data_IF_265176354125
#
_entry.id   IF_265176354125
#
_cell.length_a   1.000
_cell.length_b   1.000
_cell.length_c   1.000
_cell.angle_alpha   90.00
_cell.angle_beta   90.00
_cell.angle_gamma   90.00
#
_symmetry.space_group_name_H-M   'P 1'
#
loop_
_entity.id
_entity.type
_entity.pdbx_description
1 polymer ?
#
# COMPACT_ATOMS: atom_id res chain seq x y z
N UNK A 1 -7.60 -8.86 -36.27
CA UNK A 1 -6.20 -8.74 -35.73
C UNK A 1 -6.35 -8.63 -34.42
N UNK A 2 -5.78 -9.25 -33.35
CA UNK A 2 -5.91 -9.14 -32.07
C UNK A 2 -5.17 -7.47 -31.51
N UNK A 3 -6.23 -7.07 -31.30
CA UNK A 3 -5.93 -5.60 -30.11
C UNK A 3 -4.93 -5.96 -29.12
N UNK A 4 -3.79 -4.56 -29.51
CA UNK A 4 -2.75 -4.48 -28.63
C UNK A 4 -3.42 -4.36 -27.16
N UNK A 5 -3.51 -4.50 -26.10
CA UNK A 5 -4.15 -3.84 -25.02
C UNK A 5 -3.10 -3.12 -24.15
N UNK A 6 -2.66 -1.94 -24.26
CA UNK A 6 -1.49 -0.93 -23.98
C UNK A 6 -2.27 -0.78 -22.43
N UNK A 7 -1.07 -0.56 -21.70
CA UNK A 7 -1.09 0.01 -20.32
C UNK A 7 -1.20 1.38 -20.03
N UNK A 8 -2.27 2.08 -19.26
CA UNK A 8 -2.07 3.47 -19.44
C UNK A 8 -2.05 3.82 -17.91
N UNK A 9 -1.14 4.62 -17.29
CA UNK A 9 -1.13 5.10 -16.23
C UNK A 9 -2.46 6.31 -16.34
N UNK A 10 -3.42 6.35 -14.83
CA UNK A 10 -3.90 7.01 -14.47
C UNK A 10 -3.80 7.72 -13.62
N UNK A 11 -3.62 9.15 -13.50
CA UNK A 11 -3.19 9.83 -12.29
C UNK A 11 -4.77 10.34 -11.96
N UNK A 12 -5.16 10.99 -10.37
CA UNK A 12 -6.29 11.54 -10.53
C UNK A 12 -5.84 12.74 -9.54
N UNK A 13 -6.06 13.92 -10.30
CA UNK A 13 -6.01 15.34 -10.02
C UNK A 13 -6.16 15.20 -8.37
N UNK A 14 -5.40 15.59 -7.43
CA UNK A 14 -5.67 15.85 -5.93
C UNK A 14 -6.03 17.64 -6.18
N UNK A 15 -7.15 18.19 -5.82
CA UNK A 15 -8.11 19.17 -5.70
C UNK A 15 -7.45 19.81 -4.06
N UNK A 16 -6.41 21.17 -3.65
CA UNK A 16 -6.54 21.66 -2.58
C UNK A 16 -7.63 23.09 -2.95
N UNK A 17 -8.71 23.27 -2.46
CA UNK A 17 -9.03 24.50 -2.69
C UNK A 17 -8.32 25.38 -2.35
N UNK A 18 -8.67 26.49 -3.39
CA UNK A 18 -8.20 27.91 -3.31
C UNK A 18 -8.75 28.61 -2.29
N UNK A 19 -7.57 28.91 -1.42
CA UNK A 19 -8.23 29.77 -0.29
C UNK A 19 -7.43 31.50 -0.39
N UNK A 20 -8.74 32.04 -0.16
CA UNK A 20 -8.89 33.76 -0.31
C UNK A 20 -7.48 34.25 -0.37
N UNK A 21 -6.97 34.67 -1.17
CA UNK A 21 -6.02 35.87 -0.87
C UNK A 21 -5.99 36.95 -0.22
N UNK A 22 -5.17 36.57 1.40
CA UNK A 22 -5.20 38.25 1.96
C UNK A 22 -3.49 39.16 1.83
N UNK A 23 -3.60 39.91 0.98
CA UNK A 23 -2.70 40.78 1.23
C UNK A 23 -1.57 40.80 2.66
N UNK A 24 -0.87 40.21 2.87
CA UNK A 24 0.04 41.33 3.52
C UNK A 24 1.83 40.66 3.17
N UNK A 25 2.53 41.71 2.61
CA UNK A 25 4.08 41.24 2.28
C UNK A 25 4.94 41.59 3.59
N UNK A 26 5.54 40.37 3.99
CA UNK A 26 6.65 40.77 4.54
C UNK A 26 7.66 39.95 4.04
N UNK A 27 9.02 41.00 2.98
CA UNK A 27 10.19 39.93 3.13
C UNK A 27 10.96 39.67 4.06
N UNK A 28 12.01 38.61 4.30
CA UNK A 28 12.96 38.69 5.37
C UNK A 28 13.20 37.15 5.02
N UNK A 29 14.56 36.54 4.57
CA UNK A 29 15.33 35.40 4.30
C UNK A 29 15.20 34.34 3.96
N UNK A 30 15.47 33.76 2.95
CA UNK A 30 16.15 32.40 2.81
C UNK A 30 17.90 32.15 3.29
N UNK A 31 17.73 31.11 4.12
CA UNK A 31 18.90 29.70 3.48
C UNK A 31 18.64 29.06 4.84
N UNK A 32 18.97 27.57 4.50
CA UNK A 32 19.37 26.45 5.22
C UNK A 32 18.18 25.53 6.43
N UNK A 33 17.33 24.74 5.44
CA UNK A 33 16.91 23.62 6.03
C UNK A 33 17.43 22.57 4.76
N UNK A 34 18.40 21.98 4.79
CA UNK A 34 19.04 20.59 3.78
C UNK A 34 19.66 20.14 4.75
N UNK A 35 19.50 18.98 5.15
CA UNK A 35 20.64 18.14 5.94
C UNK A 35 20.05 17.15 7.31
N UNK A 36 18.93 17.18 7.33
CA UNK A 36 18.45 16.57 8.90
C UNK A 36 17.43 15.36 8.44
N UNK A 37 16.91 14.90 7.26
CA UNK A 37 15.89 13.99 7.01
C UNK A 37 17.35 12.53 6.80
N UNK A 38 18.03 12.87 5.83
CA UNK A 38 19.19 11.71 5.44
C UNK A 38 19.60 11.13 6.39
N UNK A 39 19.61 11.60 7.74
CA UNK A 39 20.85 10.80 8.88
C UNK A 39 19.65 9.68 9.53
N UNK A 40 18.13 10.19 9.66
CA UNK A 40 17.51 9.45 10.47
C UNK A 40 16.76 8.05 9.58
N UNK A 41 17.05 8.38 8.18
CA UNK A 41 16.66 6.77 8.06
C UNK A 41 17.96 5.80 7.89
N UNK A 42 19.09 6.20 7.66
CA UNK A 42 20.41 5.10 7.75
C UNK A 42 20.89 4.80 8.66
N UNK A 43 20.34 4.82 10.11
CA UNK A 43 20.49 4.64 11.10
C UNK A 43 19.40 3.27 11.36
N UNK A 44 18.11 2.81 10.55
CA UNK A 44 17.37 1.96 10.73
C UNK A 44 17.40 0.76 10.61
N UNK A 45 18.76 0.16 9.60
CA UNK A 45 19.26 -1.03 8.95
C UNK A 45 20.06 -1.80 9.48
N UNK A 46 21.00 -1.63 10.63
CA UNK A 46 22.03 -2.54 11.14
C UNK A 46 21.60 -3.25 12.51
N UNK A 47 20.81 -3.28 13.27
CA UNK A 47 20.12 -3.40 14.53
C UNK A 47 19.18 -4.46 15.01
N UNK A 48 18.74 -5.26 13.79
CA UNK A 48 17.19 -5.83 14.09
C UNK A 48 17.42 -7.29 13.56
N UNK A 49 19.06 -7.89 13.55
CA UNK A 49 19.11 -9.24 13.63
C UNK A 49 19.79 -10.06 14.58
N UNK A 50 18.52 -10.02 15.67
CA UNK A 50 18.40 -11.36 16.12
C UNK A 50 16.68 -11.58 16.93
N UNK A 51 15.58 -12.09 16.27
CA UNK A 51 14.38 -12.32 16.96
C UNK A 51 14.56 -14.30 16.19
N UNK A 52 14.71 -15.49 17.08
CA UNK A 52 15.21 -16.48 17.12
C UNK A 52 13.50 -16.75 17.17
N UNK A 53 12.60 -16.63 15.91
CA UNK A 53 11.69 -17.22 15.82
C UNK A 53 11.88 -18.04 14.26
N UNK A 54 11.99 -19.06 14.13
CA UNK A 54 12.07 -20.24 13.21
C UNK A 54 11.15 -19.09 12.13
N UNK A 55 11.85 -19.15 10.89
CA UNK A 55 11.16 -18.54 9.55
C UNK A 55 9.93 -18.99 9.48
N UNK A 56 10.05 -20.48 9.69
CA UNK A 56 8.86 -21.81 9.60
C UNK A 56 7.50 -21.56 10.83
N UNK A 57 7.77 -20.77 11.52
CA UNK A 57 6.46 -20.96 12.83
C UNK A 57 6.14 -19.38 11.82
N UNK A 58 6.69 -18.45 11.28
CA UNK A 58 5.89 -17.17 11.21
C UNK A 58 5.37 -17.35 10.19
N UNK A 59 5.55 -17.98 9.02
CA UNK A 59 4.71 -18.63 7.67
C UNK A 59 3.50 -19.05 8.29
N UNK A 60 3.66 -19.97 9.93
CA UNK A 60 1.95 -20.60 10.01
C UNK A 60 1.25 -19.89 10.98
N UNK A 61 1.39 -18.33 11.24
CA UNK A 61 0.15 -17.45 11.76
C UNK A 61 -0.63 -17.60 11.28
N UNK A 62 -1.53 -17.33 10.24
CA UNK A 62 -2.81 -17.49 9.63
C UNK A 62 -3.28 -19.09 10.32
N UNK A 63 -2.70 -20.05 10.40
CA UNK A 63 -2.92 -21.25 10.40
C UNK A 63 -2.98 -21.25 11.88
N UNK A 64 -2.29 -20.84 12.96
CA UNK A 64 -2.61 -20.67 14.63
C UNK A 64 -3.30 -19.78 14.64
N UNK A 65 -3.64 -18.86 13.94
CA UNK A 65 -4.87 -17.94 14.16
C UNK A 65 -6.23 -18.52 13.85
N UNK A 66 -6.29 -19.26 13.06
CA UNK A 66 -8.02 -19.90 12.80
C UNK A 66 -7.62 -21.44 13.08
N UNK A 67 -7.16 -21.96 14.04
CA UNK A 67 -6.96 -23.22 14.48
C UNK A 67 -8.74 -23.31 14.91
N UNK A 68 -9.19 -24.39 14.14
CA UNK A 68 -10.62 -24.98 14.68
C UNK A 68 -11.59 -23.62 14.41
N UNK A 69 -11.21 -22.97 13.40
CA UNK A 69 -12.03 -21.53 12.79
C UNK A 69 -12.31 -21.68 11.17
N UNK A 70 -13.26 -21.82 10.91
CA UNK A 70 -13.35 -21.78 9.14
C UNK A 70 -13.68 -20.43 8.63
N UNK A 71 -14.14 -19.23 9.63
CA UNK A 71 -14.30 -18.46 8.79
C UNK A 71 -14.50 -17.37 9.83
N UNK A 72 -14.82 -15.40 9.42
CA UNK A 72 -14.92 -14.82 10.92
C UNK A 72 -15.91 -13.99 10.47
N UNK A 73 -17.00 -13.24 11.11
CA UNK A 73 -17.79 -12.78 10.58
C UNK A 73 -17.43 -11.06 10.51
N UNK A 74 -18.34 -10.21 9.64
CA UNK A 74 -17.45 -9.64 8.59
C UNK A 74 -17.89 -8.62 9.34
N UNK A 75 -17.62 -7.41 9.52
CA UNK A 75 -17.25 -6.15 10.50
C UNK A 75 -16.92 -4.97 9.31
N UNK A 76 -18.52 -4.14 9.22
CA UNK A 76 -18.68 -3.25 8.07
C UNK A 76 -18.15 -3.97 6.68
N UNK A 77 -17.12 -2.73 5.77
CA UNK A 77 -16.88 -2.85 4.92
C UNK A 77 -15.13 -2.59 5.05
N UNK A 78 -14.58 -3.87 5.12
CA UNK A 78 -12.93 -3.34 5.60
C UNK A 78 -12.48 -2.61 4.69
N UNK A 79 -10.90 -1.87 4.60
CA UNK A 79 -10.33 -1.33 3.46
C UNK A 79 -9.19 -2.41 3.59
N UNK A 80 -8.06 -2.11 2.79
CA UNK A 80 -7.05 -3.32 2.40
C UNK A 80 -5.51 -3.06 3.06
N UNK A 81 -4.46 -3.75 3.33
CA UNK A 81 -3.14 -3.67 4.29
C UNK A 81 -2.48 -4.45 2.66
N UNK A 82 -1.22 -3.67 2.71
CA UNK A 82 -0.11 -4.50 2.46
C UNK A 82 1.06 -4.90 3.26
N UNK A 83 1.08 -6.35 3.72
CA UNK A 83 2.40 -6.62 3.97
C UNK A 83 3.90 -6.75 3.46
N UNK A 84 4.54 -5.76 4.09
CA UNK A 84 5.83 -5.21 3.48
C UNK A 84 7.60 -6.25 3.57
N UNK A 85 7.74 -6.40 4.45
CA UNK A 85 8.20 -6.58 5.25
C UNK A 85 8.16 -8.24 5.50
N UNK A 86 9.84 -8.69 5.88
CA UNK A 86 10.22 -10.38 6.38
C UNK A 86 9.41 -10.79 7.65
N UNK A 87 8.83 -9.33 8.45
CA UNK A 87 8.35 -9.62 10.03
C UNK A 87 6.97 -9.30 9.56
N UNK A 88 6.16 -9.59 8.61
CA UNK A 88 4.62 -9.36 8.16
C UNK A 88 4.24 -10.58 7.96
N UNK A 89 3.13 -10.77 7.84
CA UNK A 89 2.14 -11.80 6.92
C UNK A 89 0.53 -11.44 7.15
N UNK A 90 0.63 -11.81 6.30
CA UNK A 90 -1.33 -11.22 6.14
C UNK A 90 -2.10 -12.64 6.96
N UNK A 91 -3.14 -12.23 7.28
CA UNK A 91 -3.92 -13.22 8.46
C UNK A 91 -5.07 -13.40 7.70
N UNK A 92 -5.77 -12.25 7.09
CA UNK A 92 -7.24 -12.66 6.57
C UNK A 92 -7.30 -11.80 5.49
N UNK A 93 -7.76 -12.46 4.19
CA UNK A 93 -8.46 -11.76 2.88
C UNK A 93 -9.99 -11.40 3.03
N UNK A 94 -9.62 -10.63 1.93
CA UNK A 94 -11.19 -10.37 1.36
C UNK A 94 -11.41 -11.38 0.30
N UNK A 95 -12.84 -11.72 -0.96
CA UNK A 95 -13.00 -12.59 -1.66
C UNK A 95 -12.03 -12.55 -2.88
N UNK A 96 -11.19 -11.22 -3.03
CA UNK A 96 -9.87 -11.23 -3.61
C UNK A 96 -8.71 -11.28 -2.71
N UNK A 97 -7.06 -12.30 -3.62
CA UNK A 97 -6.30 -12.21 -3.10
C UNK A 97 -5.41 -10.96 -3.09
N UNK A 98 -5.61 -9.87 -3.22
CA UNK A 98 -5.14 -8.34 -3.51
C UNK A 98 -5.54 -7.79 -2.18
N UNK A 99 -6.76 -8.35 -1.78
CA UNK A 99 -7.19 -6.92 -0.47
C UNK A 99 -7.32 -7.96 0.91
N UNK A 100 -5.62 -7.76 1.27
CA UNK A 100 -5.56 -8.16 2.71
C UNK A 100 -6.57 -7.11 3.85
N UNK A 101 -7.32 -7.84 4.64
CA UNK A 101 -7.67 -7.03 5.77
C UNK A 101 -7.55 -7.11 6.98
N UNK A 102 -6.47 -8.28 7.50
CA UNK A 102 -5.60 -8.98 8.32
C UNK A 102 -4.36 -9.01 8.32
N UNK A 103 -3.19 -8.40 8.97
CA UNK A 103 -1.82 -8.31 8.79
C UNK A 103 -1.10 -9.00 10.25
N UNK A 104 -0.61 -9.28 10.32
CA UNK A 104 0.58 -9.72 11.71
C UNK A 104 1.89 -9.19 11.31
N UNK A 105 2.53 -8.96 12.29
CA UNK A 105 3.65 -8.18 12.63
C UNK A 105 4.94 -8.70 13.56
N UNK A 106 6.13 -8.60 13.53
CA UNK A 106 6.96 -8.14 14.38
C UNK A 106 7.53 -6.98 14.46
N UNK A 107 7.54 -6.68 16.28
CA UNK A 107 8.79 -5.46 15.95
C UNK A 107 9.58 -5.58 17.41
N UNK A 108 10.82 -5.99 17.31
CA UNK A 108 11.62 -6.73 18.07
C UNK A 108 11.21 -7.88 18.88
N UNK A 109 11.06 -8.03 19.71
CA UNK A 109 10.00 -9.14 20.57
C UNK A 109 8.60 -9.26 20.49
N UNK A 110 7.71 -7.90 19.86
CA UNK A 110 6.46 -7.66 20.51
C UNK A 110 5.32 -8.42 19.12
N UNK A 111 4.49 -8.67 19.20
CA UNK A 111 3.43 -9.02 18.68
C UNK A 111 2.64 -8.01 18.33
N UNK A 112 1.94 -7.68 17.07
CA UNK A 112 1.08 -7.19 16.44
C UNK A 112 0.16 -7.66 15.55
N UNK A 113 -1.08 -7.59 15.66
CA UNK A 113 -2.71 -7.73 15.00
C UNK A 113 -3.11 -6.16 14.28
N UNK A 114 -2.68 -6.70 12.56
CA UNK A 114 -3.76 -5.24 12.51
C UNK A 114 -4.89 -5.67 12.03
N UNK A 115 -6.08 -4.41 11.58
CA UNK A 115 -6.93 -4.53 10.52
C UNK A 115 -7.25 -3.55 9.78
N UNK A 116 -7.86 -3.57 8.84
CA UNK A 116 -8.45 -2.32 7.85
C UNK A 116 -9.75 -2.16 8.11
N UNK A 117 -10.21 -2.45 9.53
CA UNK A 117 -11.52 -1.55 9.98
C UNK A 117 -11.61 -1.24 11.17
N UNK A 118 -11.92 -0.17 11.89
CA UNK A 118 -11.70 0.04 13.52
C UNK A 118 -12.95 -0.76 14.06
N UNK A 119 -13.79 -1.19 13.57
CA UNK A 119 -14.50 -2.22 13.98
C UNK A 119 -13.80 -4.08 14.85
N UNK A 120 -12.97 -4.19 13.53
CA UNK A 120 -11.90 -5.46 14.93
C UNK A 120 -11.67 -5.38 15.92
N UNK A 121 -10.86 -4.37 16.29
CA UNK A 121 -10.23 -4.18 17.68
C UNK A 121 -11.33 -4.51 18.78
N UNK A 122 -12.51 -3.73 18.51
CA UNK A 122 -13.26 -3.76 19.53
C UNK A 122 -14.00 -5.71 19.49
N UNK A 123 -14.04 -6.60 18.41
CA UNK A 123 -13.77 -7.42 18.68
C UNK A 123 -13.61 -8.73 20.22
N UNK A 124 -12.40 -7.90 20.47
CA UNK A 124 -11.64 -8.17 21.37
C UNK A 124 -12.00 -7.71 22.73
N UNK A 125 -12.53 -6.87 22.82
CA UNK A 125 -13.37 -6.07 24.28
C UNK A 125 -14.62 -6.86 24.44
N UNK A 126 -15.23 -7.22 23.34
CA UNK A 126 -16.40 -7.64 23.30
C UNK A 126 -16.83 -8.88 22.55
N UNK A 127 -16.08 -10.09 23.05
CA UNK A 127 -16.02 -10.97 22.12
C UNK A 127 -17.49 -11.76 22.34
N UNK A 128 -17.87 -12.54 21.15
CA UNK A 128 -19.54 -12.75 20.84
C UNK A 128 -18.83 -14.62 21.04
N UNK A 129 -19.85 -15.35 20.87
CA UNK A 129 -19.41 -16.59 21.30
C UNK A 129 -19.13 -17.73 19.88
N UNK A 130 -19.38 -16.85 18.40
CA UNK A 130 -18.85 -17.74 17.43
C UNK A 130 -17.74 -16.94 17.25
N UNK A 131 -17.04 -16.19 17.60
CA UNK A 131 -15.65 -15.49 17.21
C UNK A 131 -14.36 -15.94 18.70
N UNK A 132 -15.54 -16.51 19.60
CA UNK A 132 -14.20 -16.73 21.00
C UNK A 132 -12.69 -17.61 20.74
N UNK A 133 -13.57 -18.83 19.37
CA UNK A 133 -12.06 -19.58 19.49
C UNK A 133 -11.03 -18.71 18.89
N UNK A 134 -11.50 -17.74 17.65
CA UNK A 134 -10.20 -16.68 16.51
C UNK A 134 -9.71 -15.98 17.93
N UNK A 135 -10.34 -15.19 18.64
CA UNK A 135 -9.71 -14.10 19.73
C UNK A 135 -8.79 -15.33 20.89
N UNK A 136 -9.16 -16.08 21.38
CA UNK A 136 -8.23 -17.63 22.02
C UNK A 136 -7.20 -17.94 21.42
N UNK A 137 -7.28 -17.55 20.27
CA UNK A 137 -5.93 -18.50 19.50
C UNK A 137 -5.09 -16.98 19.49
N UNK A 138 -5.56 -16.06 19.05
CA UNK A 138 -5.25 -14.74 19.14
C UNK A 138 -4.28 -14.10 20.17
N UNK A 139 -5.04 -14.58 21.30
CA UNK A 139 -4.38 -14.45 22.70
C UNK A 139 -3.34 -14.88 22.95
N UNK A 140 -3.73 -16.61 22.42
CA UNK A 140 -2.28 -17.46 22.70
C UNK A 140 -0.92 -16.86 21.94
N UNK A 141 -1.18 -16.41 20.39
CA UNK A 141 -0.02 -16.19 19.91
C UNK A 141 0.34 -14.81 20.56
N UNK A 142 -0.66 -13.96 20.46
CA UNK A 142 -0.09 -12.69 20.50
C UNK A 142 0.68 -12.57 22.30
N UNK A 143 0.59 -12.96 23.07
CA UNK A 143 0.91 -13.14 24.63
C UNK A 143 2.00 -14.49 24.79
N UNK A 144 2.27 -15.20 23.42
CA UNK A 144 2.88 -15.98 23.55
C UNK A 144 3.02 -17.08 25.13
N UNK A 145 1.44 -17.85 24.38
CA UNK A 145 1.09 -18.86 25.36
C UNK A 145 0.78 -18.15 26.92
N UNK A 146 1.01 -16.74 27.15
CA UNK A 146 0.40 -16.48 28.49
C UNK A 146 -1.30 -16.04 28.72
N UNK A 147 -1.91 -16.07 29.50
CA UNK A 147 -2.99 -16.10 29.53
C UNK A 147 -3.03 -14.10 30.17
N UNK A 148 -3.17 -13.35 28.80
CA UNK A 148 -2.86 -11.81 29.20
C UNK A 148 -4.60 -11.38 29.15
N UNK A 149 -4.71 -10.19 29.31
CA UNK A 149 -6.28 -9.27 29.32
C UNK A 149 -5.92 -8.43 28.02
N UNK A 150 -6.90 -8.42 27.25
CA UNK A 150 -7.09 -7.36 26.04
C UNK A 150 -7.61 -6.09 26.71
N UNK A 151 -7.38 -5.14 26.97
CA UNK A 151 -6.99 -3.99 27.28
C UNK A 151 -7.21 -2.42 26.44
N UNK A 152 -8.61 -2.16 26.58
CA UNK A 152 -8.55 -0.72 25.70
C UNK A 152 -7.66 0.68 25.72
N UNK A 153 -6.98 1.03 24.95
CA UNK A 153 -6.27 2.46 24.91
C UNK A 153 -6.37 3.36 24.73
N UNK A 154 -7.27 4.43 25.80
CA UNK A 154 -7.86 5.57 25.53
C UNK A 154 -6.35 7.25 25.13
N UNK A 155 -7.01 7.98 25.28
CA UNK A 155 -5.83 8.89 24.74
C UNK A 155 -5.06 9.33 26.20
N UNK A 156 -5.73 9.35 27.62
CA UNK A 156 -4.98 9.63 28.80
C UNK A 156 -4.04 8.39 29.42
N UNK A 157 -4.05 7.07 28.49
CA UNK A 157 -3.31 6.04 29.32
C UNK A 157 -1.72 6.09 29.26
N UNK A 158 -0.93 6.07 30.62
CA UNK A 158 0.20 6.08 29.90
C UNK A 158 0.75 4.61 30.04
N UNK A 159 1.62 4.24 28.69
CA UNK A 159 2.18 3.05 28.53
C UNK A 159 3.31 2.27 29.42
N UNK A 160 3.85 3.22 30.01
CA UNK A 160 5.37 2.76 30.65
C UNK A 160 4.87 1.95 31.92
N UNK A 161 3.69 1.84 32.48
CA UNK A 161 3.83 1.26 33.69
C UNK A 161 3.09 -0.37 33.16
N UNK A 162 2.47 -0.17 31.94
CA UNK A 162 1.61 -1.27 31.30
C UNK A 162 2.54 -3.19 31.76
N UNK A 163 2.07 -3.82 32.06
CA UNK A 163 2.76 -5.13 31.99
C UNK A 163 3.01 -5.99 31.01
N UNK A 164 4.22 -5.85 30.44
CA UNK A 164 4.16 -6.73 28.77
C UNK A 164 3.87 -8.13 29.22
N UNK A 165 3.67 -8.70 30.12
CA UNK A 165 3.23 -10.04 29.99
C UNK A 165 2.04 -10.42 30.39
N UNK A 166 1.13 -9.69 30.75
CA UNK A 166 -0.34 -9.73 31.23
C UNK A 166 -1.65 -8.83 30.40
N UNK A 167 -0.84 -7.92 29.03
CA UNK A 167 -1.88 -7.03 28.72
C UNK A 167 -1.68 -7.54 27.37
N UNK A 168 -2.35 -7.13 26.45
CA UNK A 168 -2.15 -6.99 25.52
C UNK A 168 -3.08 -5.57 24.76
N UNK A 169 -2.34 -4.84 24.43
CA UNK A 169 -3.44 -3.54 24.20
C UNK A 169 -4.39 -3.52 22.81
N UNK A 170 -5.26 -2.81 23.23
CA UNK A 170 -6.19 -2.92 21.91
C UNK A 170 -6.32 -1.33 21.46
N UNK A 171 -6.23 -1.23 19.86
CA UNK A 171 -6.06 0.42 19.75
C UNK A 171 -7.25 0.45 18.59
N UNK A 172 -7.94 1.42 18.66
CA UNK A 172 -8.47 2.11 17.38
C UNK A 172 -7.98 3.24 17.02
N UNK A 173 -7.30 2.89 15.95
CA UNK A 173 -6.15 3.70 14.84
C UNK A 173 -6.58 4.85 14.01
N UNK A 174 -7.68 5.17 14.47
CA UNK A 174 -8.35 6.43 13.89
C UNK A 174 -8.28 7.48 15.06
N UNK A 175 -7.86 7.18 16.36
CA UNK A 175 -7.79 8.24 17.41
C UNK A 175 -6.13 8.77 17.43
N UNK A 176 -6.35 10.35 17.18
CA UNK A 176 -5.04 10.98 17.64
C UNK A 176 -4.24 10.14 19.18
N UNK A 177 -2.84 10.59 18.80
CA UNK A 177 -2.03 9.86 20.21
C UNK A 177 -0.43 11.17 19.64
N UNK A 178 -0.39 11.48 20.80
CA UNK A 178 0.59 12.54 20.23
C UNK A 178 2.46 11.24 20.59
N UNK A 179 3.50 12.11 19.89
CA UNK A 179 4.61 11.44 19.43
C UNK A 179 5.22 11.36 20.79
N UNK A 180 4.80 11.26 22.31
CA UNK A 180 5.49 10.68 23.11
C UNK A 180 4.32 9.07 23.41
N UNK A 181 3.50 9.42 23.07
CA UNK A 181 2.52 7.93 23.53
C UNK A 181 2.94 7.22 22.02
N UNK A 182 3.04 7.47 20.92
CA UNK A 182 4.08 6.64 19.79
C UNK A 182 5.07 6.33 20.19
N UNK A 183 6.18 6.62 20.78
CA UNK A 183 7.23 6.49 21.17
C UNK A 183 7.11 5.41 22.20
N UNK A 184 6.30 5.68 23.10
CA UNK A 184 5.96 4.55 24.23
C UNK A 184 5.69 3.28 23.69
N UNK A 185 4.24 3.41 22.82
CA UNK A 185 4.40 2.26 22.20
C UNK A 185 5.40 1.48 20.99
N UNK A 186 6.03 2.21 20.94
CA UNK A 186 6.95 1.39 20.28
C UNK A 186 8.06 0.39 20.99
N UNK A 187 8.21 1.81 22.17
CA UNK A 187 9.21 0.87 23.42
C UNK A 187 8.61 -0.57 23.92
N UNK A 188 7.18 -0.31 23.98
CA UNK A 188 6.41 -1.47 24.87
C UNK A 188 6.13 -2.34 24.12
N UNK A 189 6.51 -2.79 22.32
CA UNK A 189 6.27 -3.42 21.69
C UNK A 189 7.92 -3.88 21.35
N UNK A 190 8.46 -3.51 21.33
CA UNK A 190 10.49 -3.81 21.22
C UNK A 190 10.37 -4.99 22.29
N UNK A 191 9.86 -4.30 23.46
CA UNK A 191 10.20 -5.09 25.01
C UNK A 191 9.50 -6.43 24.43
N UNK A 192 8.25 -6.62 23.74
CA UNK A 192 8.06 -8.03 23.88
C UNK A 192 6.71 -7.90 24.40
N UNK A 193 5.54 -7.10 24.22
CA UNK A 193 4.62 -6.43 24.30
C UNK A 193 3.81 -6.60 23.25
N UNK A 194 2.18 -7.01 23.10
CA UNK A 194 1.66 -7.36 22.29
C UNK A 194 -0.40 -5.93 22.39
N UNK A 195 -0.32 -5.73 20.93
CA UNK A 195 -1.10 -4.68 20.02
C UNK A 195 -2.15 -5.51 19.21
N UNK A 196 -2.86 -5.69 18.98
CA UNK A 196 -4.62 -5.18 18.32
C UNK A 196 -4.59 -3.82 17.87
N UNK A 197 -4.86 -3.69 16.83
CA UNK A 197 -5.42 -2.03 16.19
C UNK A 197 -5.73 -2.33 15.08
N UNK A 198 -6.40 -1.27 14.76
CA UNK A 198 -7.40 -1.30 13.42
C UNK A 198 -7.82 0.43 13.58
N UNK A 199 -7.98 0.29 12.10
CA UNK A 199 -8.91 1.94 11.41
C UNK A 199 -9.97 1.27 9.96
N UNK A 200 -10.64 2.63 9.44
CA UNK A 200 -10.86 2.26 8.29
C UNK A 200 -10.50 3.43 7.34
N UNK A 201 -9.49 3.16 6.42
CA UNK A 201 -8.84 4.24 5.81
C UNK A 201 -9.56 5.11 4.79
N UNK A 202 -10.48 3.96 4.10
CA UNK A 202 -11.72 4.68 2.75
C UNK A 202 -12.58 5.78 3.58
N UNK A 203 -12.76 5.06 5.13
CA UNK A 203 -13.95 5.38 5.52
C UNK A 203 -13.17 7.03 6.47
N UNK A 204 -12.51 7.02 6.76
CA UNK A 204 -11.53 7.81 7.74
C UNK A 204 -11.94 8.80 6.28
N UNK A 205 -10.81 8.83 4.94
CA UNK A 205 -10.90 9.56 3.75
C UNK A 205 -12.08 10.09 3.83
N UNK A 206 -13.29 9.63 3.54
CA UNK A 206 -14.32 9.76 3.51
C UNK A 206 -15.07 11.28 4.30
N UNK A 207 -14.72 11.14 5.67
CA UNK A 207 -14.92 11.78 6.88
C UNK A 207 -14.23 13.08 6.88
N UNK A 208 -13.50 12.87 5.97
CA UNK A 208 -11.96 14.20 6.52
C UNK A 208 -12.04 14.66 4.89
N UNK A 209 -12.77 15.67 4.57
CA UNK A 209 -12.12 16.09 3.03
C UNK A 209 -11.04 16.84 3.59
N UNK A 210 -10.31 16.71 2.55
CA UNK A 210 -9.14 17.68 2.32
C UNK A 210 -7.53 17.34 2.81
N UNK A 211 -8.14 15.80 3.67
CA UNK A 211 -6.94 15.00 4.24
C UNK A 211 -6.67 13.90 2.81
N UNK A 212 -5.28 13.94 3.27
CA UNK A 212 -4.80 12.53 2.36
C UNK A 212 -4.35 11.34 3.44
N UNK A 213 -4.27 10.21 3.11
CA UNK A 213 -4.05 9.06 3.80
C UNK A 213 -2.84 9.02 5.07
N UNK A 214 -1.65 9.82 5.10
CA UNK A 214 -0.87 9.91 5.73
C UNK A 214 -1.08 10.67 6.99
N UNK A 215 -2.30 12.19 6.40
CA UNK A 215 -3.36 12.32 8.02
C UNK A 215 -3.72 11.78 9.00
N UNK A 216 -3.84 10.33 8.50
CA UNK A 216 -4.20 9.13 9.53
C UNK A 216 -3.38 8.51 10.63
N UNK A 217 -3.76 8.77 11.84
CA UNK A 217 -2.96 8.75 13.03
C UNK A 217 -1.98 7.61 12.82
N UNK A 218 -3.00 6.02 12.46
CA UNK A 218 -2.53 5.07 12.16
C UNK A 218 -1.58 4.77 11.09
N UNK A 219 -1.55 5.42 10.17
CA UNK A 219 -0.81 5.38 8.96
C UNK A 219 0.98 5.31 8.87
N UNK A 220 1.45 6.23 10.16
CA UNK A 220 2.79 6.14 10.37
C UNK A 220 3.13 4.98 11.02
N UNK A 221 2.40 4.65 12.24
CA UNK A 221 2.52 3.09 12.84
C UNK A 221 2.65 1.83 12.14
N UNK A 222 1.60 1.84 11.36
CA UNK A 222 1.26 0.96 10.31
C UNK A 222 2.80 0.58 9.06
N UNK A 223 3.37 1.71 8.86
CA UNK A 223 4.53 1.85 8.19
C UNK A 223 5.69 1.29 9.01
N UNK A 224 6.03 2.09 9.81
CA UNK A 224 6.55 1.75 11.43
C UNK A 224 6.52 0.28 11.53
N UNK A 225 5.94 -0.78 11.33
CA UNK A 225 5.63 -2.10 11.85
C UNK A 225 5.79 -2.94 10.11
N UNK A 226 5.99 -2.21 9.09
CA UNK A 226 6.03 -2.88 7.30
C UNK A 226 4.94 -2.71 6.77
N UNK A 227 3.64 -2.08 7.42
CA UNK A 227 2.39 -3.03 6.92
C UNK A 227 1.88 -1.41 6.18
N UNK A 228 1.87 -1.02 4.91
CA UNK A 228 1.20 -0.77 4.34
C UNK A 228 -0.35 -0.02 4.48
N UNK A 229 -0.83 1.01 4.59
CA UNK A 229 -2.86 1.00 4.31
C UNK A 229 -2.68 1.52 3.08
N UNK A 230 -3.98 1.15 2.47
CA UNK A 230 -4.53 1.53 0.92
C UNK A 230 -5.56 2.44 1.19
N UNK A 231 -6.14 3.45 0.31
CA UNK A 231 -7.32 3.66 -0.11
C UNK A 231 -8.72 3.00 -0.54
N UNK A 232 -8.10 1.57 -1.04
CA UNK A 232 -9.28 0.91 -1.13
C UNK A 232 -9.74 0.38 -0.28
N UNK A 233 -11.39 0.04 -0.60
CA UNK A 233 -12.12 -1.44 0.36
C UNK A 233 -12.05 -2.53 -0.31
N UNK A 234 -12.58 -3.57 0.78
CA UNK A 234 -12.87 -5.12 0.40
C UNK A 234 -14.48 -5.25 0.43
N UNK A 235 -15.14 -5.99 -0.62
CA UNK A 235 -16.15 -6.89 -0.83
C UNK A 235 -15.44 -8.04 -0.08
N UNK A 236 -16.33 -8.11 1.22
CA UNK A 236 -15.76 -9.60 1.76
C UNK A 236 -17.29 -10.23 1.91
N UNK A 237 -17.54 -11.65 1.66
CA UNK A 237 -18.39 -12.15 2.18
C UNK A 237 -18.69 -12.01 3.07
N UNK A 238 -20.07 -12.47 3.89
CA UNK A 238 -20.63 -12.43 5.55
C UNK A 238 -20.44 -13.94 5.73
N UNK A 239 -20.14 -15.02 6.59
CA UNK A 239 -18.64 -14.94 7.07
C UNK A 239 -18.09 -14.69 5.87
N UNK A 240 -16.76 -14.21 6.51
CA UNK A 240 -14.97 -14.21 5.75
C UNK A 240 -14.89 -15.80 5.72
N UNK A 241 -14.34 -16.76 4.48
CA UNK A 241 -13.92 -17.82 4.76
C UNK A 241 -12.37 -17.73 5.24
N UNK A 242 -11.78 -18.42 6.26
CA UNK A 242 -9.97 -18.63 6.11
C UNK A 242 -10.26 -19.48 4.88
N UNK A 243 -9.11 -18.26 4.18
CA UNK A 243 -8.52 -19.13 2.68
C UNK A 243 -6.93 -19.11 2.85
N UNK A 244 -5.95 -20.33 3.67
CA UNK A 244 -5.33 -20.16 3.46
C UNK A 244 -4.53 -20.20 2.72
N UNK A 245 -4.98 -20.90 1.33
CA UNK A 245 -4.35 -21.07 -0.04
C UNK A 245 -4.12 -19.51 -0.64
N UNK A 246 -5.19 -18.14 -0.28
CA UNK A 246 -4.95 -17.00 -0.67
C UNK A 246 -3.93 -16.17 0.17
N UNK A 247 -4.17 -16.81 1.50
CA UNK A 247 -2.92 -16.02 2.06
C UNK A 247 -1.30 -16.32 2.50
N UNK A 248 -1.17 -17.20 2.17
CA UNK A 248 -0.12 -17.42 2.01
C UNK A 248 0.84 -16.99 1.20
N UNK A 249 0.25 -16.47 -0.17
CA UNK A 249 0.99 -15.49 -1.33
C UNK A 249 0.86 -14.36 -1.10
N UNK A 250 0.65 -13.91 0.23
CA UNK A 250 0.31 -12.05 0.19
C UNK A 250 1.23 -11.53 0.77
N UNK A 251 2.45 -11.66 0.76
CA UNK A 251 3.64 -10.82 1.33
C UNK A 251 4.55 -10.44 0.61
N UNK A 252 4.93 -9.18 -0.05
CA UNK A 252 5.83 -8.67 -1.38
C UNK A 252 7.06 -8.38 -0.60
N UNK A 253 7.59 -9.21 0.43
CA UNK A 253 9.19 -9.60 0.73
C UNK A 253 9.23 -10.96 -0.37
N UNK A 254 8.32 -11.90 0.27
CA UNK A 254 8.39 -13.47 -0.01
C UNK A 254 8.55 -13.04 -1.80
N UNK A 255 7.65 -13.04 -2.16
CA UNK A 255 7.14 -12.56 -3.46
C UNK A 255 7.89 -12.26 -4.28
N UNK A 256 8.80 -11.13 -3.92
CA UNK A 256 10.55 -10.33 -4.66
C UNK A 256 11.62 -11.41 -4.28
N UNK A 257 11.86 -12.24 -3.37
CA UNK A 257 12.34 -12.99 -3.09
C UNK A 257 12.54 -14.28 -4.96
N UNK A 258 11.20 -14.40 -4.64
CA UNK A 258 11.25 -15.14 -5.78
C UNK A 258 11.20 -14.79 -7.18
N UNK A 259 10.71 -13.69 -7.34
CA UNK A 259 11.16 -12.62 -8.21
C UNK A 259 12.75 -12.76 -8.71
N UNK A 260 13.21 -12.51 -8.01
CA UNK A 260 14.81 -12.57 -8.00
C UNK A 260 15.60 -13.94 -8.34
N UNK A 261 14.39 -14.99 -8.05
CA UNK A 261 14.40 -16.52 -8.88
C UNK A 261 14.52 -16.37 -10.32
N UNK A 262 13.04 -16.56 -10.31
CA UNK A 262 12.29 -15.95 -11.49
C UNK A 262 11.74 -14.63 -11.88
N UNK A 263 12.26 -14.04 -12.46
CA UNK A 263 11.69 -13.00 -12.94
C UNK A 263 10.03 -12.47 -13.83
N UNK A 264 10.03 -13.82 -13.91
CA UNK A 264 8.19 -14.36 -14.81
C UNK A 264 7.60 -15.11 -14.40
N UNK A 265 7.56 -15.23 -12.95
CA UNK A 265 6.99 -15.54 -12.14
C UNK A 265 5.28 -14.92 -11.52
N UNK A 266 4.07 -15.53 -12.47
CA UNK A 266 3.20 -14.77 -12.75
C UNK A 266 2.62 -14.61 -11.37
N UNK A 267 2.48 -15.10 -10.39
CA UNK A 267 1.96 -15.07 -9.05
C UNK A 267 2.83 -13.82 -8.41
N UNK A 268 3.66 -14.19 -8.13
CA UNK A 268 4.87 -13.12 -7.54
C UNK A 268 4.68 -11.85 -8.02
N UNK A 269 4.53 -11.68 -9.72
CA UNK A 269 4.45 -10.27 -10.48
C UNK A 269 2.90 -10.28 -10.23
N UNK A 270 2.11 -10.80 -10.26
CA UNK A 270 0.82 -10.11 -10.07
C UNK A 270 0.54 -9.69 -8.17
N UNK A 271 1.67 -10.17 -7.10
CA UNK A 271 0.83 -9.81 -6.00
C UNK A 271 2.04 -8.54 -5.88
N UNK A 272 3.10 -8.52 -6.20
CA UNK A 272 4.09 -7.16 -6.22
C UNK A 272 3.78 -6.09 -7.51
N UNK A 273 3.19 -6.85 -8.01
CA UNK A 273 2.56 -5.25 -9.20
C UNK A 273 1.08 -4.51 -8.73
N UNK A 274 0.37 -5.77 -8.04
CA UNK A 274 -1.03 -5.09 -7.45
C UNK A 274 -0.52 -4.09 -6.42
N UNK A 275 0.50 -4.79 -5.66
CA UNK A 275 0.53 -3.74 -4.05
C UNK A 275 1.73 -2.70 -4.82
N UNK A 276 2.32 -2.33 -5.56
CA UNK A 276 2.51 -1.53 -6.35
C UNK A 276 1.67 -0.36 -6.83
N UNK A 277 0.91 -0.94 -7.74
CA UNK A 277 -0.07 0.18 -8.21
C UNK A 277 -1.31 0.72 -7.28
N UNK A 278 -1.20 -0.11 -5.65
CA UNK A 278 -2.05 0.42 -4.94
C UNK A 278 -1.44 1.60 -3.53
N UNK A 279 0.03 1.08 -3.94
CA UNK A 279 0.77 2.07 -2.98
C UNK A 279 0.89 3.87 -3.70
N UNK A 280 1.01 3.40 -5.45
CA UNK A 280 1.15 4.84 -6.19
C UNK A 280 2.48 5.18 -6.22
N UNK A 281 2.50 6.41 -5.16
CA UNK A 281 3.46 7.49 -4.94
C UNK A 281 4.49 6.95 -3.24
N UNK A 282 3.77 6.45 -3.14
CA UNK A 282 4.15 5.68 -1.30
C UNK A 282 5.41 4.37 -1.33
N UNK A 283 6.55 4.64 -1.47
CA UNK A 283 7.36 3.59 -1.83
C UNK A 283 8.58 3.09 -0.93
N UNK A 284 8.33 3.85 0.12
CA UNK A 284 8.89 3.80 1.84
C UNK A 284 8.91 1.99 1.86
N UNK A 285 9.98 1.00 2.20
CA UNK A 285 10.07 0.08 2.67
C UNK A 285 9.89 -0.75 1.54
N UNK A 286 9.94 -0.37 0.20
CA UNK A 286 10.16 -1.22 -0.85
C UNK A 286 11.67 -1.43 -1.24
N UNK A 287 11.70 -2.64 -2.03
CA UNK A 287 13.19 -2.87 -2.10
C UNK A 287 13.38 -2.43 -3.61
N UNK A 288 12.94 -0.90 -3.96
CA UNK A 288 13.24 -0.64 -5.11
C UNK A 288 14.49 -0.77 -6.13
N UNK A 289 15.79 -0.91 -5.64
CA UNK A 289 17.03 -1.33 -6.51
C UNK A 289 16.41 -3.25 -6.87
N UNK A 290 15.80 -3.94 -6.06
CA UNK A 290 15.79 -4.91 -6.50
C UNK A 290 15.07 -5.45 -7.43
N UNK A 291 13.68 -4.38 -7.17
CA UNK A 291 12.14 -4.25 -8.22
C UNK A 291 12.83 -3.75 -9.21
N UNK A 292 13.86 -3.10 -9.76
CA UNK A 292 14.29 -2.71 -10.87
C UNK A 292 15.17 -3.50 -11.49
N UNK A 293 15.78 -4.31 -11.17
CA UNK A 293 16.87 -5.02 -11.80
C UNK A 293 15.75 -6.41 -12.06
N UNK A 294 14.63 -6.96 -11.04
CA UNK A 294 13.18 -7.78 -11.61
C UNK A 294 12.75 -6.79 -12.89
N UNK A 295 12.14 -5.96 -13.17
CA UNK A 295 11.91 -5.27 -13.91
C UNK A 295 12.54 -5.08 -15.58
N UNK A 296 13.88 -4.63 -15.31
CA UNK A 296 15.20 -4.83 -16.37
C UNK A 296 15.02 -6.37 -16.89
N UNK A 297 14.93 -7.53 -15.86
CA UNK A 297 15.22 -8.43 -16.34
C UNK A 297 14.16 -9.18 -17.29
N UNK A 298 12.77 -8.94 -16.62
CA UNK A 298 11.74 -9.47 -16.93
C UNK A 298 10.75 -8.78 -18.12
N UNK A 299 11.55 -7.77 -18.57
CA UNK A 299 11.20 -6.74 -19.91
C UNK A 299 10.92 -7.78 -21.61
N UNK A 300 11.90 -8.43 -21.50
CA UNK A 300 12.22 -8.84 -22.67
C UNK A 300 10.97 -9.92 -22.93
N UNK A 301 10.50 -10.28 -22.03
CA UNK A 301 9.88 -11.53 -22.03
C UNK A 301 8.03 -11.32 -21.56
N UNK A 302 8.38 -9.81 -20.97
CA UNK A 302 6.60 -10.06 -20.39
C UNK A 302 6.30 -8.89 -20.75
N UNK A 303 6.89 -7.65 -21.51
CA UNK A 303 6.38 -6.55 -21.95
C UNK A 303 5.93 -6.90 -23.33
N UNK A 304 4.65 -6.75 -23.70
CA UNK A 304 4.36 -6.73 -25.21
C UNK A 304 4.95 -5.93 -26.08
N UNK A 305 4.90 -6.57 -27.45
CA UNK A 305 5.60 -6.41 -28.43
C UNK A 305 5.46 -6.95 -29.75
N UNK A 306 5.86 -6.61 -30.84
CA UNK A 306 5.18 -7.51 -32.24
C UNK A 306 5.98 -8.72 -31.80
N UNK A 307 7.35 -8.64 -31.62
CA UNK A 307 7.45 -10.06 -31.24
C UNK A 307 7.82 -10.88 -30.41
N UNK A 308 6.96 -10.25 -28.88
CA UNK A 308 6.55 -10.80 -27.89
C UNK A 308 4.86 -10.61 -27.34
N UNK A 309 4.03 -10.82 -28.87
CA UNK A 309 2.43 -10.60 -28.65
C UNK A 309 1.94 -10.79 -27.45
N UNK A 310 0.67 -10.14 -26.69
CA UNK A 310 -0.30 -11.14 -25.57
C UNK A 310 -0.99 -12.51 -26.48
N UNK A 311 -0.82 -13.45 -26.28
CA UNK A 311 -1.40 -14.35 -26.64
C UNK A 311 -2.41 -14.98 -25.87
N UNK A 312 -2.48 -15.09 -24.68
CA UNK A 312 -3.19 -15.71 -23.97
C UNK A 312 -3.44 -14.66 -22.53
N UNK A 313 -4.07 -15.30 -20.87
CA UNK A 313 -3.97 -14.50 -19.80
C UNK A 313 -2.92 -14.29 -19.10
N UNK A 314 -2.12 -15.72 -19.56
CA UNK A 314 -0.58 -15.62 -18.47
C UNK A 314 -0.27 -14.47 -19.45
N UNK A 315 0.37 -14.58 -20.34
CA UNK A 315 0.76 -13.77 -21.19
C UNK A 315 0.58 -12.16 -20.22
N UNK A 316 -0.88 -11.66 -20.44
CA UNK A 316 -1.67 -10.59 -19.74
C UNK A 316 -1.74 -10.39 -18.44
N UNK A 317 -1.67 -11.01 -17.52
CA UNK A 317 -1.12 -11.21 -15.92
C UNK A 317 -0.17 -10.82 -15.43
N UNK A 318 1.19 -11.52 -16.62
CA UNK A 318 2.88 -11.15 -16.09
C UNK A 318 3.02 -9.66 -16.79
N UNK A 319 2.12 -8.91 -17.66
CA UNK A 319 2.67 -7.72 -18.71
C UNK A 319 1.96 -6.94 -17.34
N UNK A 320 0.70 -7.00 -16.80
CA UNK A 320 -0.02 -5.73 -15.88
C UNK A 320 0.85 -6.17 -14.97
N UNK A 321 1.71 -7.13 -14.11
CA UNK A 321 2.01 -6.99 -12.85
C UNK A 321 3.63 -6.56 -13.00
N UNK A 322 4.47 -6.43 -13.88
CA UNK A 322 5.56 -5.85 -14.49
C UNK A 322 4.96 -4.36 -14.61
N UNK A 323 4.01 -3.96 -15.15
CA UNK A 323 3.41 -2.35 -15.29
C UNK A 323 3.21 -2.00 -13.60
N UNK A 324 2.72 -2.95 -12.80
CA UNK A 324 2.33 -2.34 -11.62
C UNK A 324 3.60 -1.98 -11.05
N UNK A 325 4.80 -3.08 -11.06
CA UNK A 325 6.32 -2.59 -10.54
C UNK A 325 6.68 -1.15 -10.86
N UNK A 326 6.64 -1.45 -12.11
CA UNK A 326 7.11 -0.03 -12.98
C UNK A 326 6.59 1.90 -12.24
N UNK A 327 5.07 1.14 -11.49
CA UNK A 327 4.93 2.63 -11.18
C UNK A 327 5.37 2.92 -10.70
N UNK A 328 6.46 2.47 -9.32
CA UNK A 328 6.96 2.50 -8.40
C UNK A 328 8.47 3.00 -8.39
N UNK A 329 8.52 2.49 -9.93
CA UNK A 329 10.64 3.13 -10.11
C UNK A 329 10.26 4.41 -11.00
N UNK A 330 10.97 5.23 -10.06
CA UNK A 330 10.97 6.92 -10.71
C UNK A 330 11.92 6.92 -11.57
N UNK A 331 11.99 7.88 -12.70
CA UNK A 331 12.95 8.25 -13.37
C UNK A 331 13.53 6.90 -14.60
N UNK A 332 13.17 6.10 -14.65
CA UNK A 332 12.78 4.82 -15.83
C UNK A 332 12.02 5.16 -16.89
N UNK A 333 12.21 5.20 -17.94
CA UNK A 333 11.73 4.95 -19.50
C UNK A 333 10.89 3.73 -19.24
N UNK A 334 9.50 3.65 -19.28
CA UNK A 334 8.77 2.38 -19.45
C UNK A 334 8.94 1.71 -20.34
N UNK A 335 9.31 0.42 -19.81
CA UNK A 335 9.64 -0.81 -20.73
C UNK A 335 8.78 -0.79 -21.82
N UNK A 336 9.49 -1.39 -22.94
CA UNK A 336 8.79 -1.23 -24.28
C UNK A 336 9.14 -0.17 -25.17
N UNK A 337 9.67 0.73 -24.71
CA UNK A 337 9.71 2.47 -25.25
C UNK A 337 10.29 2.07 -26.17
N UNK A 338 11.96 1.34 -26.68
CA UNK A 338 11.64 0.77 -27.42
C UNK A 338 11.28 0.72 -29.07
N UNK A 339 10.45 -0.17 -29.08
CA UNK A 339 9.53 -0.62 -29.50
C UNK A 339 8.40 -0.06 -29.54
N UNK A 340 7.80 0.54 -28.95
CA UNK A 340 6.59 1.94 -29.17
C UNK A 340 6.22 2.72 -27.97
N UNK A 341 5.86 4.08 -27.85
CA UNK A 341 5.95 4.38 -29.40
C UNK A 341 7.33 5.11 -29.81
N UNK A 342 8.82 4.24 -29.25
CA UNK A 342 9.54 4.61 -29.87
C UNK A 342 10.66 5.75 -29.02
N UNK A 343 12.05 4.93 -28.29
CA UNK A 343 13.00 6.04 -28.04
C UNK A 343 13.64 7.18 -28.71
N UNK A 344 13.28 8.48 -27.99
CA UNK A 344 13.84 9.67 -28.73
C UNK A 344 15.73 9.76 -28.26
N UNK A 345 16.67 9.29 -29.14
CA UNK A 345 18.00 9.35 -28.54
C UNK A 345 18.28 11.19 -28.64
N UNK A 346 17.77 11.91 -28.89
CA UNK A 346 17.68 13.36 -29.16
C UNK A 346 15.90 13.77 -28.54
N UNK A 347 15.75 13.96 -27.96
CA UNK A 347 13.93 14.54 -27.56
C UNK A 347 14.12 15.77 -28.12
N UNK A 348 12.95 15.78 -29.07
CA UNK A 348 12.70 17.14 -29.72
C UNK A 348 12.08 18.10 -28.90
N UNK A 349 13.23 19.38 -29.18
CA UNK A 349 12.45 20.50 -28.39
C UNK A 349 11.73 20.46 -28.30
N UNK A 350 10.49 20.98 -27.62
CA UNK A 350 8.94 20.81 -27.24
C UNK A 350 9.47 22.09 -26.11
N UNK A 351 8.29 22.73 -25.96
CA UNK A 351 7.16 23.94 -25.36
C UNK A 351 7.22 23.11 -24.02
N UNK A 352 8.08 23.63 -22.78
CA UNK A 352 7.97 23.27 -21.43
C UNK A 352 7.08 23.25 -20.65
N UNK A 353 6.10 24.42 -20.59
CA UNK A 353 5.40 24.51 -20.45
C UNK A 353 3.91 24.50 -21.05
N UNK A 354 2.65 24.45 -20.62
CA UNK A 354 1.25 24.55 -21.71
C UNK A 354 0.26 24.52 -20.46
N UNK A 355 -0.61 25.91 -21.07
CA UNK A 355 -1.47 25.63 -20.26
C UNK A 355 -3.00 25.46 -21.22
N UNK A 356 -3.75 24.38 -20.46
CA UNK A 356 -5.00 23.70 -21.26
C UNK A 356 -6.20 24.84 -20.47
N UNK A 357 -7.19 25.16 -21.45
CA UNK A 357 -8.59 25.73 -20.41
C UNK A 357 -9.90 24.36 -20.93
N UNK A 358 -10.44 23.90 -20.08
CA UNK A 358 -10.78 22.84 -20.02
C UNK A 358 -12.54 23.31 -19.68
N UNK A 359 -13.66 23.29 -20.25
CA UNK A 359 -14.70 23.67 -19.97
C UNK A 359 -15.87 22.48 -20.52
N UNK A 360 -16.10 21.91 -19.30
CA UNK A 360 -17.44 20.47 -19.96
C UNK A 360 -17.87 20.32 -18.87
N UNK A 361 -19.36 20.15 -19.34
CA UNK A 361 -20.49 19.69 -18.20
C UNK A 361 -20.56 18.03 -18.47
N UNK A 362 -20.57 17.19 -19.44
CA UNK A 362 -20.24 16.28 -20.56
C UNK A 362 -18.97 15.22 -19.72
N UNK A 363 -19.15 14.12 -20.07
CA UNK A 363 -18.44 13.00 -19.57
C UNK A 363 -17.31 12.97 -20.50
N UNK A 364 -16.73 13.25 -21.05
CA UNK A 364 -15.80 13.72 -21.99
C UNK A 364 -13.88 13.70 -22.33
N UNK A 365 -13.52 12.78 -22.88
CA UNK A 365 -12.46 12.97 -23.40
C UNK A 365 -11.67 14.11 -24.09
N UNK A 366 -10.43 14.95 -23.37
CA UNK A 366 -9.60 15.75 -24.06
C UNK A 366 -8.27 15.37 -24.47
N UNK A 367 -8.12 15.22 -25.78
CA UNK A 367 -6.49 15.25 -25.87
C UNK A 367 -6.49 16.00 -26.30
N UNK A 368 -4.78 16.37 -25.62
CA UNK A 368 -3.63 17.96 -25.60
C UNK A 368 -2.80 17.64 -27.25
N UNK A 369 -2.75 16.05 -27.58
CA UNK A 369 -1.85 16.04 -28.74
C UNK A 369 -0.43 16.30 -28.68
N UNK A 370 0.03 16.29 -27.33
CA UNK A 370 1.27 16.38 -26.64
C UNK A 370 2.00 15.07 -26.44
N UNK A 371 3.04 15.32 -26.70
CA UNK A 371 4.21 14.03 -26.63
C UNK A 371 4.67 13.77 -25.03
N UNK A 372 4.52 13.11 -24.51
CA UNK A 372 5.04 12.71 -23.51
C UNK A 372 6.44 11.88 -23.62
N UNK A 373 7.51 12.69 -22.96
CA UNK A 373 8.70 12.27 -23.36
C UNK A 373 9.36 11.11 -22.46
N UNK A 374 9.41 10.09 -22.69
CA UNK A 374 10.02 8.46 -21.81
C UNK A 374 10.91 8.72 -21.10
N UNK A 375 10.85 8.69 -19.45
CA UNK A 375 11.54 8.74 -18.41
C UNK A 375 12.06 10.41 -18.33
N UNK A 376 11.02 11.41 -18.89
CA UNK A 376 11.51 12.67 -17.97
C UNK A 376 9.83 12.93 -17.16
N UNK A 377 9.81 13.46 -16.51
CA UNK A 377 9.02 13.74 -15.17
C UNK A 377 8.29 14.30 -15.74
N UNK A 378 7.03 14.51 -15.97
CA UNK A 378 5.98 15.52 -16.17
C UNK A 378 5.01 16.48 -15.16
N UNK A 379 5.26 17.63 -14.47
CA UNK A 379 4.62 18.57 -13.60
C UNK A 379 3.30 18.63 -14.15
N UNK A 380 2.05 18.76 -13.45
CA UNK A 380 0.80 18.95 -13.51
C UNK A 380 0.33 19.85 -12.60
N UNK A 381 -0.14 21.27 -12.87
CA UNK A 381 -0.43 21.95 -11.75
C UNK A 381 -1.73 22.43 -11.79
N UNK A 382 -3.05 22.35 -11.64
CA UNK A 382 -4.35 22.86 -11.44
C UNK A 382 -4.08 24.15 -10.91
N UNK A 383 -4.22 25.13 -12.04
CA UNK A 383 -3.93 26.64 -11.65
C UNK A 383 -5.26 27.37 -11.27
N UNK A 384 -6.39 26.76 -11.94
CA UNK A 384 -7.72 27.41 -11.68
C UNK A 384 -8.80 26.41 -12.16
N UNK A 385 -9.89 25.53 -11.02
CA UNK A 385 -10.97 24.68 -11.28
C UNK A 385 -12.39 25.14 -10.51
N UNK A 386 -13.07 25.24 -11.19
CA UNK A 386 -14.76 24.72 -10.73
C UNK A 386 -15.16 24.00 -10.85
N UNK A 387 -15.15 22.78 -9.69
CA UNK A 387 -15.94 21.87 -10.08
C UNK A 387 -15.51 20.44 -10.67
N UNK A 388 -13.43 20.41 -11.16
CA UNK A 388 -12.84 19.38 -11.09
C UNK A 388 -12.96 18.41 -10.74
N UNK A 389 -14.01 17.51 -10.04
CA UNK A 389 -14.17 16.35 -9.30
C UNK A 389 -14.92 15.72 -10.11
N UNK A 390 -13.92 14.32 -10.58
CA UNK A 390 -14.18 13.79 -11.74
C UNK A 390 -13.03 13.54 -12.82
N UNK A 391 -12.26 14.73 -12.85
CA UNK A 391 -11.27 14.51 -13.75
C UNK A 391 -10.20 13.82 -13.69
N UNK A 392 -9.21 13.06 -14.56
CA UNK A 392 -8.39 12.15 -14.53
C UNK A 392 -7.38 12.63 -15.72
N UNK A 393 -6.06 12.64 -15.62
CA UNK A 393 -5.05 12.56 -16.65
C UNK A 393 -4.61 11.09 -16.79
N UNK A 394 -4.47 11.19 -18.43
CA UNK A 394 -4.32 9.66 -18.79
C UNK A 394 -2.72 9.61 -19.38
N UNK A 395 -1.46 9.30 -19.30
CA UNK A 395 0.01 9.25 -20.03
C UNK A 395 -0.21 7.84 -20.53
N UNK A 396 -0.20 7.82 -22.03
CA UNK A 396 -0.22 6.41 -22.66
C UNK A 396 -0.42 6.47 -24.14
N UNK A 397 -0.19 5.04 -24.50
CA UNK A 397 -0.37 5.25 -25.91
C UNK A 397 -1.88 5.36 -26.51
N UNK A 398 -2.45 6.21 -27.23
CA UNK A 398 -3.17 6.06 -28.05
C UNK A 398 -3.20 4.86 -29.30
N UNK A 399 -4.19 3.97 -29.70
CA UNK A 399 -4.22 3.42 -30.82
C UNK A 399 -4.99 4.61 -32.13
N UNK A 400 -3.93 4.92 -33.18
CA UNK A 400 -4.35 5.51 -34.03
C UNK A 400 -5.42 4.74 -34.71
N UNK A 401 -5.53 3.53 -34.36
CA UNK A 401 -6.87 2.66 -34.95
C UNK A 401 -7.75 2.64 -33.87
N UNK A 402 -8.73 4.62 -34.00
CA UNK A 402 -10.07 4.83 -33.08
C UNK A 402 -10.96 3.70 -33.68
N UNK A 403 -11.28 2.73 -34.37
CA UNK A 403 -11.75 1.98 -34.52
C UNK A 403 -12.30 1.10 -33.45
N UNK A 404 -12.89 1.33 -33.23
CA UNK A 404 -13.44 0.08 -31.66
C UNK A 404 -12.49 -0.07 -30.38
N UNK A 405 -13.16 1.06 -29.43
CA UNK A 405 -13.38 0.53 -28.36
C UNK A 405 -14.79 1.06 -27.96
N UNK A 406 -15.17 0.25 -27.89
CA UNK A 406 -16.88 -0.21 -26.92
C UNK A 406 -16.59 -1.18 -25.24
#
# INVERSE_FOLDING_TARGET
>A
MPSMGCASAIAKIPVSKAGRKNHNRHFGHSEEILTKEEHISAMTIEHEQNTNIDDGEFDQIPQILFEGVSSLKTIGCPGTLIPVTNQTRAVICGADSNNVIAAASLLGRGRCLVFAHSGYPYMFINVDVEDRRFVENCRLWLAKGRNAQFVLIDDTQSLSDVPLDETILVWNGECIKNDTFMQNLHDYLRQGGALVCGATPWGWLQLNSGKILSDLPFFHFCDFIGIKLTENYSNCSNPMPFQLELIQFKNIHHATQKLVADPTDIESLCIVGGACKDLNVDVSGLPIDILKNIAMKAENEVIPSNSCPIQDKCCRQKSNGLCGILCVLTSTKAPGIANFPGDFSHPPVTETHVIFHIESNANEWYCTGYYAVAGIPIQIDVLECMGAMGWSIRIGCHSDHLEVCF
#
